data_IF_568739939584
#
_entry.id   IF_568739939584
#
_cell.length_a   1.000
_cell.length_b   1.000
_cell.length_c   1.000
_cell.angle_alpha   90.00
_cell.angle_beta   90.00
_cell.angle_gamma   90.00
#
_symmetry.space_group_name_H-M   'P 1'
#
loop_
_entity.id
_entity.type
_entity.pdbx_description
1 polymer ?
#
# COMPACT_ATOMS: atom_id res chain seq x y z
N UNK A 1 -32.92 -61.45 66.69
CA UNK A 1 -32.17 -62.15 66.37
C UNK A 1 -30.81 -61.98 66.03
N UNK A 2 -29.88 -61.91 67.15
CA UNK A 2 -28.32 -61.64 67.24
C UNK A 2 -27.87 -60.84 66.06
N UNK A 3 -26.84 -59.85 66.35
CA UNK A 3 -25.72 -59.61 67.17
C UNK A 3 -24.22 -59.79 66.51
N UNK A 4 -23.79 -58.81 66.25
CA UNK A 4 -22.01 -58.84 66.62
C UNK A 4 -21.89 -57.28 65.67
N UNK A 5 -21.47 -56.42 66.46
CA UNK A 5 -20.11 -56.29 66.92
C UNK A 5 -19.21 -55.55 65.67
N UNK A 6 -18.17 -54.43 65.55
CA UNK A 6 -18.28 -53.19 66.65
C UNK A 6 -17.59 -52.31 65.79
N UNK A 7 -17.52 -51.05 66.87
CA UNK A 7 -15.63 -50.05 67.45
C UNK A 7 -15.01 -49.70 66.32
N UNK A 8 -15.53 -48.43 65.95
CA UNK A 8 -14.46 -47.27 65.81
C UNK A 8 -13.03 -47.05 66.46
N UNK A 9 -12.59 -46.77 65.07
CA UNK A 9 -11.26 -45.27 65.13
C UNK A 9 -9.93 -46.02 65.56
N UNK A 10 -9.32 -44.70 64.92
CA UNK A 10 -7.41 -43.99 64.76
C UNK A 10 -6.77 -44.73 63.61
N UNK A 11 -6.52 -43.49 63.07
CA UNK A 11 -5.52 -42.80 63.48
C UNK A 11 -5.01 -42.06 61.86
N UNK A 12 -4.71 -40.70 62.26
CA UNK A 12 -3.45 -39.92 61.85
C UNK A 12 -2.60 -40.18 61.06
N UNK A 13 -2.68 -40.07 59.46
CA UNK A 13 -1.16 -39.82 58.85
C UNK A 13 -1.10 -38.84 58.67
N UNK A 14 0.24 -38.59 58.71
CA UNK A 14 1.35 -37.65 58.35
C UNK A 14 3.02 -38.09 58.23
N UNK A 15 3.04 -37.77 56.83
CA UNK A 15 4.02 -37.25 55.95
C UNK A 15 5.78 -37.57 56.41
N UNK A 16 6.32 -38.80 55.92
CA UNK A 16 7.46 -38.16 55.10
C UNK A 16 8.48 -38.82 55.56
N UNK A 17 8.80 -39.29 53.79
CA UNK A 17 10.24 -40.60 53.84
C UNK A 17 10.61 -39.74 52.39
N UNK A 18 11.65 -39.31 52.76
CA UNK A 18 12.80 -39.05 51.26
C UNK A 18 13.55 -39.98 51.15
N UNK A 19 13.90 -41.07 49.84
CA UNK A 19 15.21 -41.58 49.66
C UNK A 19 15.29 -42.83 48.48
N UNK A 20 15.10 -42.02 47.37
CA UNK A 20 16.35 -42.70 46.33
C UNK A 20 15.32 -44.30 45.87
N UNK A 21 15.40 -44.44 45.22
CA UNK A 21 15.44 -45.70 43.96
C UNK A 21 15.48 -45.92 42.41
N UNK A 22 17.05 -45.69 41.85
CA UNK A 22 16.99 -46.31 40.35
C UNK A 22 16.12 -45.87 39.27
N UNK A 23 17.36 -45.38 38.40
CA UNK A 23 17.79 -45.74 37.37
C UNK A 23 16.55 -46.08 35.80
N UNK A 24 16.19 -45.46 34.95
CA UNK A 24 16.67 -45.83 33.54
C UNK A 24 15.69 -44.98 32.61
N UNK A 25 16.90 -44.23 31.68
CA UNK A 25 16.04 -44.60 29.94
C UNK A 25 15.20 -43.34 29.77
N UNK A 26 16.00 -42.04 28.71
CA UNK A 26 15.61 -41.51 27.61
C UNK A 26 14.43 -40.45 27.62
N UNK A 27 15.21 -39.66 28.18
CA UNK A 27 14.83 -38.32 27.27
C UNK A 27 15.61 -37.58 26.26
N UNK A 28 16.00 -37.96 25.22
CA UNK A 28 16.57 -37.18 23.92
C UNK A 28 15.27 -36.00 23.63
N UNK A 29 15.41 -34.94 24.79
CA UNK A 29 15.37 -33.69 24.00
C UNK A 29 15.03 -32.67 25.27
N UNK A 30 16.07 -32.32 25.22
CA UNK A 30 17.11 -31.13 26.25
C UNK A 30 18.32 -30.51 25.16
N UNK A 31 18.35 -30.07 23.98
CA UNK A 31 19.17 -29.35 23.13
C UNK A 31 18.58 -28.69 21.73
N UNK A 32 17.50 -28.47 22.01
CA UNK A 32 17.22 -27.26 20.52
C UNK A 32 17.21 -25.96 21.20
N UNK A 33 18.73 -25.31 21.62
CA UNK A 33 18.99 -24.49 22.22
C UNK A 33 18.91 -22.85 21.45
N UNK A 34 17.52 -22.42 21.40
CA UNK A 34 17.75 -20.59 20.84
C UNK A 34 18.13 -20.61 19.17
N UNK A 35 19.01 -21.33 18.49
CA UNK A 35 19.29 -21.57 16.81
C UNK A 35 18.13 -22.05 16.01
N UNK A 36 17.15 -22.44 16.45
CA UNK A 36 15.80 -22.58 15.55
C UNK A 36 15.29 -20.62 15.62
N UNK A 37 15.13 -20.30 16.95
CA UNK A 37 14.66 -18.64 16.61
C UNK A 37 15.09 -17.75 16.12
N UNK A 38 16.47 -18.10 15.91
CA UNK A 38 17.02 -17.30 14.81
C UNK A 38 17.48 -17.67 13.06
N UNK A 39 16.81 -18.68 13.03
CA UNK A 39 16.56 -19.21 11.54
C UNK A 39 15.36 -18.41 11.13
N UNK A 40 14.53 -18.73 11.72
CA UNK A 40 13.11 -17.97 11.45
C UNK A 40 12.61 -16.62 11.25
N UNK A 41 13.95 -15.71 11.32
CA UNK A 41 14.18 -14.53 11.12
C UNK A 41 14.38 -13.86 9.93
N UNK A 42 14.96 -14.59 9.22
CA UNK A 42 15.71 -14.64 7.59
C UNK A 42 14.75 -14.41 6.45
N UNK A 43 13.76 -14.82 6.80
CA UNK A 43 12.62 -15.48 5.28
C UNK A 43 11.79 -14.37 5.00
N UNK A 44 11.75 -13.08 5.65
CA UNK A 44 11.12 -11.70 5.33
C UNK A 44 12.10 -10.85 4.33
N UNK A 45 11.81 -11.09 2.93
CA UNK A 45 12.74 -10.19 2.14
C UNK A 45 12.56 -10.42 0.37
N UNK A 46 11.62 -11.24 0.50
CA UNK A 46 11.17 -11.18 -1.19
C UNK A 46 10.25 -9.96 -2.07
N UNK A 47 10.71 -7.99 -1.56
CA UNK A 47 9.53 -7.47 -2.19
C UNK A 47 9.23 -7.72 -3.94
N UNK A 48 8.22 -8.17 -3.77
CA UNK A 48 7.51 -8.43 -5.73
C UNK A 48 8.30 -6.88 -6.03
N UNK A 49 9.41 -6.66 -6.74
CA UNK A 49 9.42 -5.86 -7.38
C UNK A 49 8.90 -6.13 -8.71
N UNK A 50 7.62 -5.21 -8.97
CA UNK A 50 7.15 -4.91 -10.47
C UNK A 50 8.24 -4.20 -11.56
N UNK A 51 8.55 -5.26 -12.25
CA UNK A 51 9.88 -4.45 -13.23
C UNK A 51 9.54 -3.45 -13.90
N UNK A 52 8.30 -3.53 -14.12
CA UNK A 52 7.62 -2.26 -15.30
C UNK A 52 6.99 -1.23 -14.41
N UNK A 53 7.47 -0.90 -13.47
CA UNK A 53 6.88 0.22 -12.33
C UNK A 53 8.16 1.03 -11.75
N UNK A 54 8.45 2.22 -12.67
CA UNK A 54 9.43 2.98 -12.54
C UNK A 54 9.16 3.75 -11.04
N UNK A 55 8.13 4.21 -10.88
CA UNK A 55 7.74 5.35 -9.77
C UNK A 55 6.01 5.23 -9.49
N UNK A 56 5.85 4.77 -8.26
CA UNK A 56 4.29 4.83 -7.96
C UNK A 56 4.24 5.48 -6.39
N UNK A 57 3.82 6.69 -6.37
CA UNK A 57 3.62 7.66 -5.05
C UNK A 57 1.73 7.68 -4.99
N UNK A 58 1.39 8.00 -3.15
CA UNK A 58 -0.20 8.47 -3.52
C UNK A 58 0.32 9.48 -2.14
N UNK A 59 -0.37 10.46 -2.15
CA UNK A 59 -0.46 11.61 -1.37
C UNK A 59 -2.25 11.82 -0.63
N UNK A 60 -2.21 11.47 0.49
CA UNK A 60 -3.12 11.56 1.15
C UNK A 60 -3.33 12.93 1.28
N UNK A 61 -5.08 12.96 1.34
CA UNK A 61 -5.94 14.88 1.48
C UNK A 61 -6.56 14.59 2.73
N UNK A 62 -5.74 15.39 3.28
CA UNK A 62 -6.61 15.63 4.65
C UNK A 62 -7.97 15.66 4.84
N UNK A 63 -8.77 14.95 5.79
CA UNK A 63 -10.30 15.34 5.68
C UNK A 63 -10.87 15.12 3.83
N UNK A 64 -10.46 14.71 3.16
CA UNK A 64 -11.11 14.37 1.81
C UNK A 64 -11.33 16.08 1.64
N UNK A 65 -10.72 16.69 1.78
CA UNK A 65 -10.82 18.57 1.47
C UNK A 65 -8.97 19.01 0.78
N UNK A 66 -9.51 18.74 -0.55
CA UNK A 66 -8.43 19.17 -1.22
C UNK A 66 -8.51 20.94 -1.83
N UNK A 67 -7.84 21.33 -0.95
CA UNK A 67 -7.77 22.84 -1.71
C UNK A 67 -7.28 23.47 -2.28
N UNK A 68 -7.08 24.46 -3.19
CA UNK A 68 -6.63 25.00 -4.23
C UNK A 68 -5.06 24.97 -4.27
N UNK A 69 -4.95 25.49 -3.30
CA UNK A 69 -3.29 25.77 -2.66
C UNK A 69 -2.75 24.97 -2.19
N UNK A 70 -3.28 24.10 -1.94
CA UNK A 70 -2.76 22.32 -1.77
C UNK A 70 -2.10 21.64 -2.99
N UNK A 71 -0.51 21.98 -3.64
CA UNK A 71 -0.14 20.84 -4.65
C UNK A 71 0.89 20.07 -3.79
N UNK A 72 0.53 18.64 -5.22
CA UNK A 72 1.43 17.47 -4.56
C UNK A 72 2.86 17.71 -5.73
N UNK A 73 4.02 17.52 -5.38
CA UNK A 73 5.20 17.55 -5.61
C UNK A 73 5.69 15.76 -6.02
N UNK A 74 5.54 15.22 -6.88
CA UNK A 74 6.03 14.11 -7.38
C UNK A 74 7.30 13.91 -7.88
N UNK A 75 8.59 13.50 -6.86
CA UNK A 75 9.75 13.73 -7.68
C UNK A 75 10.22 12.04 -7.34
N UNK A 76 10.68 12.12 -8.84
CA UNK A 76 11.66 11.09 -9.13
C UNK A 76 12.71 10.70 -10.42
N UNK A 77 13.43 9.76 -10.18
CA UNK A 77 14.97 9.65 -11.10
C UNK A 77 14.56 8.86 -12.53
N UNK A 78 15.26 9.24 -13.54
CA UNK A 78 15.11 8.70 -14.72
C UNK A 78 17.11 8.32 -15.09
N UNK A 79 17.53 7.35 -15.04
CA UNK A 79 18.64 7.01 -15.67
C UNK A 79 18.57 6.26 -17.41
N UNK A 80 17.55 5.62 -17.62
CA UNK A 80 17.52 5.45 -19.17
C UNK A 80 16.55 6.30 -19.88
N UNK A 81 17.34 7.29 -20.73
CA UNK A 81 16.16 7.89 -21.59
C UNK A 81 16.14 7.74 -22.79
N UNK A 82 16.57 5.99 -23.38
CA UNK A 82 16.09 5.36 -24.35
C UNK A 82 15.00 4.74 -24.68
N UNK A 83 15.14 3.71 -23.31
CA UNK A 83 13.18 3.88 -22.60
C UNK A 83 11.59 4.66 -22.89
N UNK A 84 10.88 4.40 -23.51
CA UNK A 84 10.23 5.19 -23.38
C UNK A 84 8.68 4.39 -22.05
N UNK A 85 8.24 5.64 -21.21
CA UNK A 85 7.29 5.45 -20.31
C UNK A 85 5.85 5.59 -20.51
N UNK A 86 4.12 5.27 -19.86
CA UNK A 86 3.42 5.44 -19.65
C UNK A 86 2.98 6.57 -18.52
N UNK A 87 2.85 7.84 -18.09
CA UNK A 87 2.90 8.16 -17.30
C UNK A 87 1.17 8.42 -17.00
N UNK A 88 0.48 7.68 -15.81
CA UNK A 88 -0.79 7.86 -15.16
C UNK A 88 -0.67 8.97 -13.55
N UNK A 89 -2.15 9.50 -13.75
CA UNK A 89 -2.48 10.32 -12.64
C UNK A 89 -2.82 8.80 -11.78
N UNK A 90 -3.11 9.12 -10.69
CA UNK A 90 -3.86 7.97 -9.52
C UNK A 90 -4.60 8.90 -8.92
N UNK A 91 -5.84 8.92 -8.44
CA UNK A 91 -7.13 9.75 -8.14
C UNK A 91 -7.49 8.63 -7.58
N UNK A 92 -8.38 9.27 -5.77
CA UNK A 92 -9.02 8.47 -4.95
C UNK A 92 -10.22 9.29 -4.90
N UNK A 93 -11.66 8.93 -4.81
CA UNK A 93 -12.69 9.47 -3.99
C UNK A 93 -13.54 8.69 -3.71
N UNK A 94 -14.22 9.18 -3.07
CA UNK A 94 -15.19 8.71 -1.78
C UNK A 94 -16.79 8.74 -3.04
N UNK A 95 -17.70 7.54 -2.84
CA UNK A 95 -18.59 7.68 -3.72
C UNK A 95 -19.51 8.91 -3.06
N UNK A 96 -19.35 9.97 -2.65
CA UNK A 96 -19.71 11.49 -2.06
C UNK A 96 -19.62 12.51 -3.27
N UNK A 97 -18.35 12.40 -3.96
CA UNK A 97 -17.66 13.27 -4.77
C UNK A 97 -19.22 13.53 -5.55
N UNK A 98 -19.03 14.98 -5.49
CA UNK A 98 -20.43 15.57 -6.27
C UNK A 98 -20.07 15.53 -7.97
N UNK A 99 -19.09 15.30 -8.34
CA UNK A 99 -18.94 16.03 -9.93
C UNK A 99 -18.52 14.41 -10.78
N UNK A 100 -18.98 14.43 -12.18
CA UNK A 100 -18.67 12.95 -12.96
C UNK A 100 -17.32 13.13 -13.07
N UNK A 101 -16.65 14.51 -13.45
CA UNK A 101 -14.91 14.71 -13.71
C UNK A 101 -14.29 15.63 -12.73
N UNK A 102 -13.19 15.81 -13.09
CA UNK A 102 -11.90 16.32 -12.34
C UNK A 102 -11.07 17.14 -12.83
N UNK A 103 -10.62 18.69 -12.72
CA UNK A 103 -10.23 19.30 -13.81
C UNK A 103 -9.05 19.15 -12.79
N UNK A 104 -7.52 19.35 -13.00
CA UNK A 104 -6.02 18.89 -12.44
C UNK A 104 -5.47 20.14 -13.50
N UNK A 105 -4.43 20.51 -12.87
CA UNK A 105 -3.58 21.08 -13.71
C UNK A 105 -2.16 20.17 -13.17
N UNK A 106 -1.15 20.27 -14.16
CA UNK A 106 0.00 19.45 -13.85
C UNK A 106 1.21 20.10 -14.47
N UNK A 107 2.26 20.22 -13.75
CA UNK A 107 3.46 21.22 -14.32
C UNK A 107 4.38 20.30 -14.09
N UNK A 108 5.34 19.67 -15.44
CA UNK A 108 6.56 19.07 -15.22
C UNK A 108 7.69 19.43 -15.50
N UNK A 109 8.81 19.63 -14.54
CA UNK A 109 10.47 20.46 -14.37
C UNK A 109 11.24 19.28 -14.37
N UNK A 110 11.72 19.40 -15.46
CA UNK A 110 13.62 18.96 -16.17
C UNK A 110 14.60 18.56 -14.93
N UNK A 111 15.49 17.99 -14.72
CA UNK A 111 16.80 18.50 -13.99
C UNK A 111 17.33 19.34 -13.94
N UNK A 112 17.05 20.34 -14.87
CA UNK A 112 17.52 21.96 -15.19
C UNK A 112 16.59 22.61 -14.34
N UNK A 113 15.46 22.36 -13.73
CA UNK A 113 14.26 23.06 -13.06
C UNK A 113 13.41 24.33 -14.32
N UNK A 114 13.81 23.80 -15.33
CA UNK A 114 13.07 24.48 -16.40
C UNK A 114 12.03 23.61 -16.94
N UNK A 115 10.65 24.40 -16.73
CA UNK A 115 9.05 23.78 -17.37
C UNK A 115 9.26 22.90 -18.33
N UNK A 116 8.73 21.62 -18.58
CA UNK A 116 9.00 20.78 -19.84
C UNK A 116 7.57 20.78 -20.90
N UNK A 117 6.48 21.05 -20.06
CA UNK A 117 5.37 20.93 -19.64
C UNK A 117 4.18 21.74 -19.16
N UNK A 118 3.42 22.34 -19.43
CA UNK A 118 2.00 22.76 -17.78
C UNK A 118 0.49 22.40 -19.05
N UNK A 119 -0.20 22.18 -18.40
CA UNK A 119 -1.28 21.72 -19.05
C UNK A 119 -2.53 21.37 -18.09
N UNK A 120 -3.91 21.93 -18.40
CA UNK A 120 -4.57 21.62 -17.29
C UNK A 120 -5.56 20.05 -18.31
N UNK A 121 -5.98 19.34 -17.42
CA UNK A 121 -6.42 18.04 -17.93
C UNK A 121 -7.91 17.82 -17.06
N UNK A 122 -8.58 16.63 -17.92
CA UNK A 122 -9.74 16.76 -17.65
C UNK A 122 -9.90 15.09 -17.59
N UNK A 123 -10.55 14.45 -16.43
CA UNK A 123 -10.56 13.26 -15.97
C UNK A 123 -12.01 12.90 -15.45
N UNK A 124 -12.86 11.88 -16.25
CA UNK A 124 -14.20 11.81 -15.93
C UNK A 124 -13.73 10.49 -14.48
N UNK A 125 -14.18 10.36 -13.52
CA UNK A 125 -14.08 10.02 -12.84
C UNK A 125 -15.38 8.90 -12.55
N UNK A 126 -16.96 9.28 -13.10
CA UNK A 126 -18.16 9.05 -13.54
C UNK A 126 -18.68 9.09 -14.45
N UNK A 127 -19.13 8.51 -15.03
CA UNK A 127 -20.41 8.50 -16.12
C UNK A 127 -21.60 9.51 -16.05
N UNK A 128 -21.55 10.00 -16.74
CA UNK A 128 -22.24 12.00 -16.42
C UNK A 128 -23.59 11.47 -16.55
N UNK A 129 -24.16 10.58 -17.48
CA UNK A 129 -25.29 9.59 -16.72
C UNK A 129 -26.03 9.49 -16.46
N UNK A 130 -25.34 8.11 -15.89
CA UNK A 130 -25.83 7.35 -15.29
C UNK A 130 -25.17 7.30 -13.56
N UNK A 131 -24.17 8.12 -13.62
CA UNK A 131 -23.16 8.38 -12.49
C UNK A 131 -22.31 7.38 -12.12
N UNK A 132 -22.49 6.01 -12.65
CA UNK A 132 -21.38 4.82 -12.69
C UNK A 132 -19.71 5.25 -12.41
N UNK A 133 -19.35 4.89 -11.13
CA UNK A 133 -17.77 4.87 -11.58
C UNK A 133 -16.90 4.60 -12.31
N UNK A 134 -16.21 4.76 -13.08
CA UNK A 134 -15.04 4.41 -14.40
C UNK A 134 -13.81 3.83 -13.42
N UNK A 135 -13.71 4.01 -12.29
CA UNK A 135 -12.60 2.98 -11.63
C UNK A 135 -12.97 1.89 -10.52
N UNK A 136 -12.23 1.46 -9.98
CA UNK A 136 -12.04 0.08 -9.46
C UNK A 136 -12.36 0.50 -8.21
N UNK A 137 -13.31 -0.10 -7.30
CA UNK A 137 -13.80 0.55 -5.98
C UNK A 137 -14.05 -0.56 -4.93
N UNK A 138 -13.87 -0.41 -3.69
CA UNK A 138 -14.09 -1.60 -2.49
C UNK A 138 -15.23 -0.70 -1.56
N UNK A 139 -16.64 -1.13 -1.40
CA UNK A 139 -17.31 0.13 -0.47
C UNK A 139 -16.84 1.10 -1.56
N UNK A 140 -17.21 2.27 -0.59
CA UNK A 140 -17.54 3.99 -0.78
C UNK A 140 -16.51 4.06 -1.76
N UNK A 141 -15.02 3.40 -1.66
CA UNK A 141 -13.97 4.27 -2.08
C UNK A 141 -13.96 3.91 -3.99
N UNK A 142 -13.31 4.40 -4.72
CA UNK A 142 -13.05 4.68 -6.25
C UNK A 142 -11.55 5.01 -6.06
N UNK A 143 -11.21 4.00 -6.63
CA UNK A 143 -9.31 4.66 -7.45
C UNK A 143 -9.51 4.70 -8.51
N UNK A 144 -8.54 5.48 -9.40
CA UNK A 144 -8.76 5.80 -10.92
C UNK A 144 -7.19 6.11 -11.18
N UNK A 145 -7.00 5.03 -12.37
CA UNK A 145 -5.52 5.26 -13.07
C UNK A 145 -5.57 5.88 -14.27
N UNK A 146 -5.73 7.34 -14.49
CA UNK A 146 -5.30 8.05 -15.85
C UNK A 146 -4.39 7.73 -16.55
N UNK A 147 -3.85 7.51 -17.54
CA UNK A 147 -3.12 7.96 -18.66
C UNK A 147 -2.97 9.61 -19.22
N UNK A 148 -1.91 9.83 -18.71
CA UNK A 148 -1.84 11.27 -19.33
C UNK A 148 -0.97 11.69 -19.84
N UNK A 149 0.11 10.75 -20.18
CA UNK A 149 1.24 10.84 -21.29
C UNK A 149 1.50 9.52 -21.39
N UNK A 150 1.36 9.01 -22.91
CA UNK A 150 1.88 7.73 -23.48
C UNK A 150 2.98 7.92 -24.04
N UNK A 151 3.77 6.63 -24.56
CA UNK A 151 5.03 6.39 -24.43
C UNK A 151 6.02 7.67 -25.18
N UNK A 152 6.31 8.48 -23.64
CA UNK A 152 6.67 9.20 -23.12
C UNK A 152 8.20 8.97 -22.98
N UNK A 153 9.29 9.29 -23.86
CA UNK A 153 10.89 9.49 -24.01
C UNK A 153 11.43 10.48 -23.22
N UNK A 154 11.99 10.68 -22.04
CA UNK A 154 12.77 11.55 -20.82
C UNK A 154 13.89 12.35 -22.11
N UNK A 155 14.04 13.25 -21.99
CA UNK A 155 15.04 14.09 -23.23
C UNK A 155 16.43 13.59 -22.44
N UNK A 156 16.57 13.99 -21.17
CA UNK A 156 17.67 13.72 -20.32
C UNK A 156 17.62 12.79 -19.34
N UNK A 157 18.46 12.30 -18.85
CA UNK A 157 18.62 11.36 -17.10
C UNK A 157 18.91 12.46 -16.25
N UNK A 158 18.30 12.03 -15.28
CA UNK A 158 18.50 13.15 -13.93
C UNK A 158 17.15 12.91 -13.38
N UNK A 159 17.08 13.74 -12.29
CA UNK A 159 15.65 14.22 -11.24
C UNK A 159 14.92 15.45 -11.82
N UNK A 160 13.26 14.69 -11.77
CA UNK A 160 12.10 15.25 -12.37
C UNK A 160 11.46 15.37 -11.68
N UNK A 161 10.31 16.65 -11.54
CA UNK A 161 9.38 16.94 -10.61
C UNK A 161 8.50 16.85 -11.46
N UNK A 162 6.79 16.16 -10.82
CA UNK A 162 5.56 16.52 -11.04
C UNK A 162 4.70 17.39 -10.39
N UNK A 163 4.12 18.51 -10.61
CA UNK A 163 3.56 19.34 -9.24
C UNK A 163 1.74 18.58 -9.94
N UNK A 164 1.52 18.49 -9.40
CA UNK A 164 -0.02 18.51 -9.31
C UNK A 164 -0.88 19.10 -8.47
N UNK A 165 -2.16 20.09 -9.02
CA UNK A 165 -3.02 20.59 -8.23
C UNK A 165 -4.88 20.59 -9.16
N UNK A 166 -5.32 21.13 -8.23
CA UNK A 166 -6.46 20.54 -8.37
C UNK A 166 -7.47 21.84 -8.77
N UNK A 167 -8.10 22.23 -10.28
CA UNK A 167 -8.69 23.41 -10.94
C UNK A 167 -10.04 23.69 -11.17
N UNK A 168 -10.68 22.96 -9.95
CA UNK A 168 -12.06 22.71 -9.81
C UNK A 168 -12.66 24.58 -9.43
N UNK A 169 -13.71 24.54 -9.77
CA UNK A 169 -14.31 25.91 -9.06
C UNK A 169 -14.98 25.86 -8.08
N UNK A 170 -14.84 24.50 -7.51
CA UNK A 170 -14.75 24.43 -5.42
C UNK A 170 -14.05 24.70 -4.89
N UNK A 171 -13.86 25.02 -3.55
CA UNK A 171 -12.80 25.29 -2.81
C UNK A 171 -12.99 25.20 -1.66
N UNK A 172 -12.74 23.71 -0.73
CA UNK A 172 -11.80 22.91 -0.88
C UNK A 172 -13.04 22.20 -1.75
N UNK A 173 -12.40 21.50 -2.79
CA UNK A 173 -13.02 19.92 -3.57
C UNK A 173 -13.05 18.96 -2.54
N UNK A 174 -14.59 18.54 -2.36
CA UNK A 174 -14.78 17.56 -0.73
C UNK A 174 -14.43 16.63 -1.67
N UNK A 175 -14.67 15.15 -0.77
CA UNK A 175 -14.37 13.58 -1.27
C UNK A 175 -13.80 13.33 -2.42
N UNK A 176 -12.27 14.13 -2.26
CA UNK A 176 -11.32 13.69 -2.72
C UNK A 176 -9.79 13.39 -1.79
N UNK A 177 -9.71 11.53 -1.60
CA UNK A 177 -9.09 11.27 -0.76
C UNK A 177 -7.90 11.45 -0.87
N UNK A 178 -7.42 11.21 -2.36
CA UNK A 178 -5.87 11.51 -1.97
C UNK A 178 -5.36 11.22 -3.67
N UNK A 179 -4.36 11.46 -4.32
CA UNK A 179 -4.01 12.06 -5.58
C UNK A 179 -2.62 11.20 -5.68
N UNK A 180 -2.07 10.60 -6.71
CA UNK A 180 -1.09 10.50 -6.85
C UNK A 180 -0.28 9.94 -8.19
N UNK A 181 0.59 9.67 -8.85
CA UNK A 181 1.42 9.76 -9.34
C UNK A 181 2.29 7.95 -9.78
N UNK A 182 1.53 7.49 -11.09
CA UNK A 182 2.47 6.30 -11.53
C UNK A 182 3.09 6.71 -12.93
N UNK A 183 4.69 5.88 -12.86
CA UNK A 183 5.60 6.33 -14.37
C UNK A 183 5.95 4.74 -14.39
N UNK A 184 5.45 4.00 -15.84
CA UNK A 184 5.63 2.61 -16.13
C UNK A 184 6.34 2.38 -17.24
N UNK A 185 7.29 1.48 -17.67
CA UNK A 185 8.39 1.68 -18.67
C UNK A 185 6.98 1.25 -19.79
N UNK A 186 6.82 1.67 -20.98
CA UNK A 186 6.21 1.09 -21.66
C UNK A 186 6.50 -0.49 -22.44
N UNK A 187 5.93 -1.69 -22.61
CA UNK A 187 5.96 -2.98 -22.93
C UNK A 187 6.10 -2.86 -23.97
N UNK A 188 7.66 -3.49 -24.42
CA UNK A 188 8.33 -3.39 -25.74
C UNK A 188 6.99 -4.52 -26.64
N UNK A 189 6.55 -3.40 -27.66
CA UNK A 189 5.57 -4.50 -28.42
C UNK A 189 4.15 -3.91 -28.33
N UNK A 190 4.03 -2.40 -27.69
CA UNK A 190 2.51 -2.07 -27.61
C UNK A 190 2.71 -1.13 -29.09
N UNK A 191 2.68 -1.29 -30.26
CA UNK A 191 1.87 -0.72 -31.29
C UNK A 191 0.78 0.38 -30.88
N UNK A 192 0.82 1.07 -30.62
CA UNK A 192 -0.41 2.47 -30.61
C UNK A 192 -0.79 2.53 -32.06
N UNK A 193 -1.83 1.40 -32.34
CA UNK A 193 -3.15 1.93 -33.35
C UNK A 193 -4.05 3.23 -32.68
#
# INVERSE_FOLDING_TARGET
>A
MDSANGILDRTHCSIMADGAFIRHSKGLLKRFSKAAVLFTFVFIGFGCEDKHTLYKAYEDIEDGQWFVEKKFDFRFEISDTTQAYNLYYLVRNAQQYPYYNLYLDRVMRGPDGKVIFSRLDEMYLSDEVTGKPRGSGLGDLFDHKFVFQRNYRFPRPGKYTITIAQSMRQNPLPFVLGVGLSIEKTPNGSIAN
#
